data_IF_249919745366
#
_entry.id   IF_249919745366
#
_cell.length_a   1.000
_cell.length_b   1.000
_cell.length_c   1.000
_cell.angle_alpha   90.00
_cell.angle_beta   90.00
_cell.angle_gamma   90.00
#
_symmetry.space_group_name_H-M   'P 1'
#
loop_
_entity.id
_entity.type
_entity.pdbx_description
1 polymer ?
#
# COMPACT_ATOMS: atom_id res chain seq x y z
N UNK A 1 5.69 9.59 -17.80
CA UNK A 1 5.29 8.94 -15.78
C UNK A 1 5.13 7.35 -15.64
N UNK A 2 6.02 6.66 -15.07
CA UNK A 2 5.42 5.24 -14.21
C UNK A 2 3.79 5.26 -14.77
N UNK A 3 2.85 6.09 -14.53
CA UNK A 3 1.30 5.94 -14.44
C UNK A 3 0.62 5.88 -15.81
N UNK A 4 1.59 6.58 -16.69
CA UNK A 4 1.29 6.83 -17.97
C UNK A 4 1.24 5.53 -18.88
N UNK A 5 1.95 4.50 -18.47
CA UNK A 5 2.21 3.38 -19.45
C UNK A 5 1.39 2.14 -18.63
N UNK A 6 0.91 1.49 -19.53
CA UNK A 6 0.59 -0.19 -18.72
C UNK A 6 1.24 -0.97 -18.34
N UNK A 7 0.51 -1.94 -18.08
CA UNK A 7 1.55 -3.22 -17.74
C UNK A 7 2.06 -4.11 -19.06
N UNK A 8 1.33 -3.78 -20.10
CA UNK A 8 1.89 -4.60 -21.28
C UNK A 8 3.18 -3.24 -22.10
N UNK A 9 3.38 -2.69 -21.48
CA UNK A 9 4.66 -1.27 -22.00
C UNK A 9 3.59 0.01 -23.34
N UNK A 10 2.07 -0.51 -23.07
CA UNK A 10 1.55 0.34 -24.23
C UNK A 10 1.33 1.76 -23.47
N UNK A 11 0.97 2.96 -23.94
CA UNK A 11 0.46 4.48 -23.28
C UNK A 11 -0.76 3.80 -22.87
N UNK A 12 -1.13 4.50 -21.65
CA UNK A 12 -2.70 4.94 -20.57
C UNK A 12 -3.52 4.79 -21.29
N UNK A 13 -4.57 4.54 -21.99
CA UNK A 13 -5.84 5.64 -23.28
C UNK A 13 -5.99 6.66 -21.63
N UNK A 14 -5.94 8.05 -22.31
CA UNK A 14 -6.44 8.93 -21.72
C UNK A 14 -7.55 9.20 -20.76
N UNK A 15 -8.59 8.61 -21.24
CA UNK A 15 -10.11 8.33 -20.99
C UNK A 15 -9.95 7.33 -19.69
N UNK A 16 -9.09 6.48 -19.43
CA UNK A 16 -9.61 5.80 -18.79
C UNK A 16 -9.02 6.31 -17.12
N UNK A 17 -9.95 6.31 -16.06
CA UNK A 17 -9.73 6.60 -14.87
C UNK A 17 -8.65 6.65 -14.47
N UNK A 18 -8.01 7.23 -13.53
CA UNK A 18 -6.83 7.54 -12.93
C UNK A 18 -6.92 6.61 -11.60
N UNK A 19 -6.36 5.43 -11.35
CA UNK A 19 -6.58 4.84 -9.80
C UNK A 19 -5.93 5.78 -8.97
N UNK A 20 -6.92 5.78 -7.56
CA UNK A 20 -6.65 6.44 -6.55
C UNK A 20 -5.38 6.28 -5.81
N UNK A 21 -4.78 7.17 -4.59
CA UNK A 21 -3.77 6.99 -3.68
C UNK A 21 -4.07 5.84 -2.70
N UNK A 22 -4.70 5.77 -2.55
CA UNK A 22 -5.65 4.38 -1.96
C UNK A 22 -5.35 2.96 -2.35
N UNK A 23 -5.67 3.02 -3.70
CA UNK A 23 -5.74 2.12 -4.54
C UNK A 23 -3.60 1.36 -4.59
N UNK A 24 -3.04 2.80 -5.29
CA UNK A 24 -1.27 2.13 -5.03
C UNK A 24 -1.20 1.88 -3.59
N UNK A 25 -1.33 2.40 -2.27
CA UNK A 25 -1.13 2.27 -1.27
C UNK A 25 -1.71 0.69 -0.82
N UNK A 26 -2.32 0.20 -1.26
CA UNK A 26 -2.88 -1.17 -1.11
C UNK A 26 -2.52 -2.16 -1.91
N UNK A 27 -1.86 -2.19 -3.27
CA UNK A 27 -1.11 -2.56 -4.31
C UNK A 27 0.54 -2.98 -3.09
N UNK A 28 1.03 -1.76 -3.17
CA UNK A 28 2.56 -1.41 -2.34
C UNK A 28 2.34 -2.38 -0.78
N UNK A 29 1.10 -2.27 -0.05
CA UNK A 29 0.92 -3.12 0.88
C UNK A 29 1.21 -4.61 1.05
N UNK A 30 0.43 -4.96 0.06
CA UNK A 30 0.25 -5.96 -0.41
C UNK A 30 1.26 -6.96 -1.41
N UNK A 31 1.65 -5.83 -1.87
CA UNK A 31 3.56 -6.47 -2.34
C UNK A 31 4.28 -6.67 -1.18
N UNK A 32 4.61 -5.63 -0.37
CA UNK A 32 4.90 -5.89 1.14
C UNK A 32 5.04 -7.15 1.49
N UNK A 33 3.58 -7.50 1.81
CA UNK A 33 3.62 -8.56 2.44
C UNK A 33 3.67 -9.95 1.77
N UNK A 34 3.51 -9.78 0.54
CA UNK A 34 3.50 -10.95 -0.74
C UNK A 34 5.23 -11.35 -0.66
N UNK A 35 6.07 -10.22 -1.03
CA UNK A 35 7.17 -10.52 -0.77
C UNK A 35 8.19 -10.24 0.40
N UNK A 36 7.65 -10.03 1.34
CA UNK A 36 8.16 -9.69 2.76
C UNK A 36 7.59 -11.65 3.72
N UNK A 37 6.66 -11.77 3.17
CA UNK A 37 6.23 -13.00 4.31
C UNK A 37 5.99 -14.51 3.41
N UNK A 38 5.35 -14.50 1.87
CA UNK A 38 5.24 -15.12 1.13
C UNK A 38 6.41 -15.71 0.68
N UNK A 39 7.41 -15.24 0.53
CA UNK A 39 8.69 -15.31 -0.53
C UNK A 39 10.35 -15.18 0.54
N UNK A 40 9.79 -14.60 1.72
CA UNK A 40 10.72 -15.13 2.71
C UNK A 40 11.93 -13.30 2.51
N UNK A 41 12.03 -12.27 1.94
CA UNK A 41 12.77 -11.71 1.45
C UNK A 41 12.70 -10.47 2.15
N UNK A 42 12.16 -11.10 3.36
CA UNK A 42 11.49 -9.61 4.95
C UNK A 42 11.89 -8.61 4.54
N UNK A 43 12.49 -7.38 5.42
CA UNK A 43 12.04 -6.07 5.25
C UNK A 43 12.91 -5.57 4.94
N UNK A 44 14.14 -6.18 4.29
CA UNK A 44 15.27 -5.56 4.02
C UNK A 44 14.94 -4.49 2.62
N UNK A 45 15.20 -3.14 2.58
CA UNK A 45 15.31 -2.52 1.05
C UNK A 45 15.96 -3.51 0.24
N UNK A 46 15.15 -3.55 -1.25
CA UNK A 46 15.77 -3.73 -2.24
C UNK A 46 17.08 -3.24 -2.54
N UNK A 47 17.91 -4.00 -2.61
CA UNK A 47 19.85 -4.05 -2.82
C UNK A 47 20.31 -5.22 -3.77
N UNK A 48 21.59 -4.66 -4.04
CA UNK A 48 22.57 -5.53 -4.72
C UNK A 48 23.30 -6.39 -3.74
N UNK A 49 23.19 -7.17 -3.51
CA UNK A 49 24.09 -8.25 -2.26
C UNK A 49 25.72 -7.92 -2.81
N UNK A 50 26.45 -7.58 -1.39
CA UNK A 50 27.85 -7.55 -2.22
C UNK A 50 28.47 -8.42 -2.26
N UNK A 51 27.91 -9.61 -2.01
CA UNK A 51 28.75 -11.30 -1.47
C UNK A 51 28.36 -12.04 -2.81
N UNK A 52 27.29 -11.75 -3.49
CA UNK A 52 26.15 -12.86 -4.36
C UNK A 52 26.16 -11.88 -5.52
N UNK A 53 26.56 -10.58 -5.48
CA UNK A 53 25.75 -9.97 -6.86
C UNK A 53 24.53 -9.52 -7.35
N UNK A 54 23.85 -10.58 -6.27
CA UNK A 54 22.21 -10.92 -7.04
C UNK A 54 21.31 -9.54 -6.12
N UNK A 55 20.41 -9.39 -6.82
CA UNK A 55 19.32 -8.48 -5.86
C UNK A 55 18.81 -9.01 -5.10
N UNK A 56 18.20 -8.48 -3.83
CA UNK A 56 18.16 -9.19 -2.69
C UNK A 56 17.17 -7.83 -1.59
N UNK A 57 16.35 -8.85 -0.86
CA UNK A 57 15.36 -7.78 0.12
C UNK A 57 14.13 -7.57 -0.93
N UNK A 58 13.25 -6.49 -0.44
CA UNK A 58 11.53 -6.70 -0.88
C UNK A 58 11.67 -5.72 -1.77
N UNK A 59 11.17 -5.49 -3.29
CA UNK A 59 11.09 -4.53 -4.57
C UNK A 59 10.36 -3.27 -3.80
N UNK A 60 9.26 -3.69 -3.02
CA UNK A 60 8.36 -2.81 -2.88
C UNK A 60 8.53 -1.33 -1.89
N UNK A 61 9.86 -1.98 -0.52
CA UNK A 61 10.44 -0.66 0.21
C UNK A 61 11.33 -0.55 -0.37
N UNK A 62 11.59 -0.26 -1.89
CA UNK A 62 12.81 0.31 -2.51
C UNK A 62 12.93 1.94 -2.29
N UNK A 63 13.58 2.55 -1.70
CA UNK A 63 13.80 4.36 -2.50
C UNK A 63 12.82 4.51 -3.25
N UNK A 64 13.27 3.82 -4.48
CA UNK A 64 12.66 4.34 -5.69
C UNK A 64 11.03 4.20 -5.43
N UNK A 65 10.73 3.25 -5.57
CA UNK A 65 9.16 2.91 -4.79
C UNK A 65 8.76 3.77 -3.97
N UNK A 66 9.28 4.47 -2.78
CA UNK A 66 9.02 5.35 -1.82
C UNK A 66 8.90 6.65 -2.60
N UNK A 67 9.95 7.05 -3.06
CA UNK A 67 10.18 8.48 -4.10
C UNK A 67 8.93 8.10 -4.33
N UNK A 68 8.73 7.69 -5.44
CA UNK A 68 7.27 7.55 -6.31
C UNK A 68 6.09 7.70 -5.77
N UNK A 69 5.92 6.81 -4.40
CA UNK A 69 4.73 7.10 -3.96
C UNK A 69 4.34 8.15 -3.27
N UNK A 70 5.63 9.24 -2.74
CA UNK A 70 5.28 10.33 -2.08
C UNK A 70 5.28 11.77 -3.32
N UNK A 71 5.45 10.95 -4.75
CA UNK A 71 5.38 11.74 -5.43
C UNK A 71 3.93 11.62 -6.04
N UNK A 72 3.54 10.44 -6.39
CA UNK A 72 1.76 10.00 -7.09
C UNK A 72 1.06 10.89 -5.56
N UNK A 73 1.41 11.06 -4.71
CA UNK A 73 0.04 11.65 -3.28
C UNK A 73 0.34 12.98 -3.61
N UNK A 74 1.12 13.69 -4.20
CA UNK A 74 1.50 15.10 -4.46
C UNK A 74 0.50 15.47 -5.45
N UNK A 75 0.90 14.39 -6.56
CA UNK A 75 0.03 14.85 -7.74
C UNK A 75 -1.44 14.07 -7.75
N UNK A 76 -1.70 13.18 -6.91
CA UNK A 76 -3.51 12.82 -6.99
C UNK A 76 -3.58 14.18 -6.05
N UNK A 77 -3.43 14.47 -4.75
CA UNK A 77 -3.73 15.81 -4.36
C UNK A 77 -3.42 17.16 -5.30
N UNK A 78 -3.02 17.30 -5.86
CA UNK A 78 -3.10 18.31 -6.79
C UNK A 78 -4.12 18.54 -7.58
N UNK A 79 -4.87 17.03 -8.43
CA UNK A 79 -5.61 16.84 -8.87
C UNK A 79 -7.11 16.95 -7.93
N UNK A 80 -6.95 17.30 -6.84
CA UNK A 80 -8.38 16.96 -6.32
C UNK A 80 -8.84 15.41 -5.82
N UNK A 81 -7.88 14.69 -5.52
CA UNK A 81 -8.07 13.60 -4.44
C UNK A 81 -8.29 14.40 -2.78
N UNK A 82 -8.69 14.17 -2.11
CA UNK A 82 -9.28 14.81 -0.77
C UNK A 82 -7.59 13.77 -0.17
N UNK A 83 -6.51 14.60 0.69
CA UNK A 83 -5.78 14.17 1.40
C UNK A 83 -5.90 13.54 2.57
N UNK A 84 -5.98 12.01 2.20
CA UNK A 84 -5.82 11.10 3.27
C UNK A 84 -4.53 11.79 4.25
N UNK A 85 -5.61 12.86 5.18
CA UNK A 85 -4.75 13.10 6.59
C UNK A 85 -5.27 12.54 7.53
N UNK A 86 -4.30 12.18 8.68
CA UNK A 86 -4.76 11.74 10.56
C UNK A 86 -5.42 12.68 10.74
N UNK A 87 -5.76 13.47 10.45
CA UNK A 87 -6.50 14.54 11.10
C UNK A 87 -8.02 14.45 10.65
N UNK A 88 -8.13 13.65 9.70
CA UNK A 88 -9.90 13.07 9.28
C UNK A 88 -10.34 12.45 10.79
N UNK A 89 -8.86 11.85 11.19
CA UNK A 89 -9.46 10.75 12.51
C UNK A 89 -9.77 12.09 13.52
N UNK A 90 -11.25 12.49 13.84
CA UNK A 90 -11.38 13.38 14.94
C UNK A 90 -10.90 12.33 16.39
N UNK A 91 -10.99 13.10 17.51
CA UNK A 91 -11.21 12.33 19.16
C UNK A 91 -12.30 11.47 19.19
N UNK A 92 -13.17 12.00 18.52
CA UNK A 92 -15.21 11.46 18.29
C UNK A 92 -14.44 9.98 17.62
N UNK A 93 -14.26 10.08 16.19
CA UNK A 93 -14.11 9.10 15.43
C UNK A 93 -13.08 8.25 16.44
N UNK A 94 -11.99 8.02 17.13
CA UNK A 94 -11.28 7.45 17.67
C UNK A 94 -11.78 6.88 19.17
N UNK A 95 -12.75 7.55 19.58
CA UNK A 95 -13.79 7.18 20.62
C UNK A 95 -14.87 6.13 20.32
N UNK A 96 -15.35 6.81 19.20
CA UNK A 96 -16.53 5.47 18.73
C UNK A 96 -15.59 4.47 18.14
N UNK A 97 -14.47 4.27 17.60
CA UNK A 97 -13.48 3.11 17.62
C UNK A 97 -13.56 2.55 18.42
N UNK A 98 -13.05 2.85 20.01
CA UNK A 98 -12.99 2.06 21.16
C UNK A 98 -14.63 1.49 21.90
N UNK A 99 -15.01 2.56 21.54
CA UNK A 99 -16.09 2.16 22.18
C UNK A 99 -16.63 0.65 21.43
N UNK A 100 -16.44 0.78 20.43
CA UNK A 100 -16.99 -0.58 19.18
C UNK A 100 -16.44 -1.64 19.35
N UNK A 101 -14.84 -1.52 19.53
CA UNK A 101 -13.81 -2.54 19.84
C UNK A 101 -13.84 -2.83 21.14
N UNK A 102 -14.87 -2.27 22.60
CA UNK A 102 -15.44 -2.74 23.39
C UNK A 102 -16.14 -3.83 23.44
N UNK A 103 -16.78 -3.55 22.64
CA UNK A 103 -18.47 -4.31 22.25
C UNK A 103 -17.84 -5.72 22.58
N UNK A 104 -19.02 -6.35 23.69
CA UNK A 104 -18.71 -8.33 23.86
C UNK A 104 -18.47 -9.07 22.55
N UNK A 105 -19.35 -8.65 21.57
CA UNK A 105 -19.63 -9.34 20.11
C UNK A 105 -18.28 -8.89 19.08
N UNK A 106 -17.36 -8.00 19.80
CA UNK A 106 -16.22 -8.17 19.05
C UNK A 106 -15.30 -8.50 19.73
N UNK A 107 -15.17 -8.70 20.33
CA UNK A 107 -13.99 -9.48 21.73
C UNK A 107 -13.78 -10.78 21.11
N UNK A 108 -14.62 -11.51 20.99
CA UNK A 108 -14.56 -13.27 20.59
C UNK A 108 -14.20 -13.24 18.96
N UNK A 109 -12.67 -13.76 19.39
CA UNK A 109 -11.70 -14.09 18.12
C UNK A 109 -12.76 -15.76 17.42
N UNK A 110 -13.75 -14.93 16.03
CA UNK A 110 -14.09 -15.64 15.67
C UNK A 110 -13.22 -16.76 14.78
N UNK A 111 -12.98 -18.44 14.56
CA UNK A 111 -12.10 -18.64 13.73
C UNK A 111 -12.36 -18.59 12.44
N UNK A 112 -11.76 -18.66 11.19
CA UNK A 112 -11.56 -18.00 10.13
C UNK A 112 -11.59 -20.04 9.04
N UNK A 113 -13.02 -19.99 8.74
CA UNK A 113 -13.72 -20.79 7.89
C UNK A 113 -12.70 -20.53 6.61
N UNK A 114 -12.12 -21.79 6.78
CA UNK A 114 -11.19 -22.02 5.19
C UNK A 114 -11.50 -22.83 4.69
N UNK A 115 -13.07 -22.80 3.92
CA UNK A 115 -14.01 -23.49 3.51
C UNK A 115 -14.59 -23.03 2.17
N UNK A 116 -14.35 -22.13 1.21
CA UNK A 116 -14.72 -21.65 -0.03
C UNK A 116 -13.86 -21.88 -0.87
#
# INVERSE_FOLDING_TARGET
SCDDVGLDGKPRDPNTTADSYNHAQKMRAACTYGYGRLHGLGSVPWQKSEYSGNMIGNPSISEDVSIYMVSLRKKKVRNGEVATSARAITPDVLAALYHFNNRPEVSEIKPIDLTS
#
